data_IF_058669834721
#
_entry.id   IF_058669834721
#
_cell.length_a   1.000
_cell.length_b   1.000
_cell.length_c   1.000
_cell.angle_alpha   90.00
_cell.angle_beta   90.00
_cell.angle_gamma   90.00
#
_symmetry.space_group_name_H-M   'P 1'
#
loop_
_entity.id
_entity.type
_entity.pdbx_description
1 polymer ?
#
# COMPACT_ATOMS: atom_id res chain seq x y z
N UNK A 1 18.50 -38.01 15.05
CA UNK A 1 17.98 -38.11 13.45
C UNK A 1 18.50 -36.66 12.57
N UNK A 2 19.17 -36.71 12.04
CA UNK A 2 19.53 -35.57 10.78
C UNK A 2 17.94 -34.82 9.97
N UNK A 3 17.19 -34.46 9.52
CA UNK A 3 16.45 -33.52 9.22
C UNK A 3 16.43 -33.69 7.38
N UNK A 4 17.76 -33.74 7.17
CA UNK A 4 18.89 -34.01 5.42
C UNK A 4 18.50 -35.54 5.11
N UNK A 5 18.68 -36.58 6.30
CA UNK A 5 18.06 -38.26 5.80
C UNK A 5 16.84 -38.05 6.13
N UNK A 6 16.23 -37.77 6.24
CA UNK A 6 14.81 -37.62 6.15
C UNK A 6 14.01 -37.33 4.99
N UNK A 7 14.86 -36.22 4.53
CA UNK A 7 14.08 -35.52 3.19
C UNK A 7 14.68 -36.35 1.97
N UNK A 8 15.76 -37.15 2.14
CA UNK A 8 16.57 -37.55 1.08
C UNK A 8 15.62 -38.62 0.01
N UNK A 9 14.94 -39.76 0.80
CA UNK A 9 14.16 -40.81 -0.10
C UNK A 9 13.02 -39.96 -0.60
N UNK A 10 12.10 -38.83 -0.10
CA UNK A 10 11.42 -38.08 -0.89
C UNK A 10 11.89 -37.04 -1.89
N UNK A 11 13.40 -36.68 -1.78
CA UNK A 11 14.13 -36.04 -3.21
C UNK A 11 14.05 -37.19 -3.84
N UNK A 12 14.68 -37.77 -3.86
CA UNK A 12 15.06 -38.96 -4.62
C UNK A 12 13.94 -39.69 -5.69
N UNK A 13 12.68 -39.62 -4.79
CA UNK A 13 11.79 -40.43 -5.47
C UNK A 13 11.05 -39.35 -6.17
N UNK A 14 11.28 -37.73 -6.34
CA UNK A 14 10.75 -36.98 -6.70
C UNK A 14 9.20 -36.62 -5.81
N UNK A 15 8.81 -36.74 -4.68
CA UNK A 15 7.77 -36.52 -4.35
C UNK A 15 7.51 -34.83 -4.11
N UNK A 16 8.81 -34.21 -4.15
CA UNK A 16 8.51 -32.71 -3.25
C UNK A 16 9.60 -32.21 -4.58
N UNK A 17 9.32 -30.88 -4.61
CA UNK A 17 9.88 -30.11 -5.14
C UNK A 17 10.44 -28.77 -4.80
N UNK A 18 11.93 -28.55 -4.14
CA UNK A 18 12.44 -27.33 -3.47
C UNK A 18 12.90 -26.28 -3.96
N UNK A 19 13.38 -25.46 -3.84
CA UNK A 19 14.17 -24.37 -3.90
C UNK A 19 14.86 -23.98 -2.73
N UNK A 20 16.82 -23.96 -3.20
CA UNK A 20 17.44 -24.15 -1.93
C UNK A 20 18.10 -22.81 -2.20
N UNK A 21 18.31 -21.67 -1.42
CA UNK A 21 19.31 -20.94 -1.71
C UNK A 21 20.58 -20.86 -0.56
N UNK A 22 21.77 -21.01 -0.90
CA UNK A 22 22.96 -21.07 -0.21
C UNK A 22 24.40 -20.39 -0.79
N UNK A 23 25.07 -20.18 0.18
CA UNK A 23 26.69 -19.22 -0.53
C UNK A 23 27.08 -20.74 -1.08
N UNK A 24 27.92 -20.35 -1.99
CA UNK A 24 28.82 -21.24 -2.77
C UNK A 24 29.74 -22.07 -1.97
N UNK A 25 30.46 -21.66 -0.47
CA UNK A 25 30.83 -22.49 0.18
C UNK A 25 30.17 -23.66 0.85
N UNK A 26 28.77 -23.64 1.32
CA UNK A 26 27.86 -24.28 1.74
C UNK A 26 27.46 -25.23 0.59
N UNK A 27 27.50 -23.90 -0.73
CA UNK A 27 26.82 -25.68 -1.28
C UNK A 27 27.96 -26.81 -1.26
N UNK A 28 28.94 -26.39 -1.49
CA UNK A 28 30.21 -27.06 -2.03
C UNK A 28 30.40 -28.43 -0.48
N UNK A 29 30.45 -28.00 0.55
CA UNK A 29 30.54 -28.54 1.66
C UNK A 29 29.30 -29.33 2.04
N UNK A 30 28.03 -29.02 1.60
CA UNK A 30 26.54 -30.41 2.06
C UNK A 30 25.40 -30.20 0.93
N UNK A 31 26.05 -29.85 -0.34
CA UNK A 31 25.40 -30.38 -1.67
C UNK A 31 26.48 -30.95 -2.27
N UNK A 32 27.31 -30.84 -3.05
CA UNK A 32 28.30 -31.29 -3.68
C UNK A 32 29.06 -32.49 -2.85
N UNK A 33 29.11 -32.61 -1.75
CA UNK A 33 30.00 -33.52 -1.10
C UNK A 33 29.02 -34.48 -0.69
N UNK A 34 27.89 -34.66 -1.15
CA UNK A 34 26.77 -36.01 -0.64
C UNK A 34 26.48 -36.17 -2.28
N UNK A 35 26.45 -37.50 -2.99
CA UNK A 35 26.25 -38.02 -4.36
C UNK A 35 24.94 -38.31 -4.40
N UNK A 36 24.30 -38.40 -3.48
CA UNK A 36 22.52 -38.15 -3.83
C UNK A 36 22.34 -37.13 -3.78
N UNK A 37 22.60 -35.82 -3.14
CA UNK A 37 22.21 -34.71 -3.10
C UNK A 37 22.31 -33.64 -4.41
N UNK A 38 23.75 -33.91 -4.72
CA UNK A 38 24.35 -33.59 -5.73
C UNK A 38 23.39 -33.91 -7.63
N UNK A 39 23.18 -34.86 -7.53
CA UNK A 39 22.33 -35.39 -8.52
C UNK A 39 20.93 -34.91 -8.39
N UNK A 40 20.46 -34.31 -7.58
CA UNK A 40 19.18 -34.07 -7.36
C UNK A 40 18.76 -32.43 -7.87
N UNK A 41 19.82 -31.58 -6.76
CA UNK A 41 20.15 -30.46 -7.40
C UNK A 41 20.75 -30.07 -8.61
N UNK A 42 19.46 -29.16 -8.77
CA UNK A 42 20.55 -27.54 -9.85
C UNK A 42 20.94 -26.87 -9.38
N UNK A 43 22.27 -26.64 -9.62
CA UNK A 43 23.00 -25.16 -8.98
C UNK A 43 22.21 -24.25 -10.14
N UNK A 44 21.68 -23.09 -10.01
CA UNK A 44 21.63 -21.76 -10.73
C UNK A 44 22.50 -21.04 -9.86
N UNK A 45 23.77 -20.19 -10.42
CA UNK A 45 24.65 -19.69 -9.65
C UNK A 45 23.47 -17.83 -10.16
N UNK A 46 23.64 -17.70 -9.01
CA UNK A 46 23.48 -15.98 -9.10
C UNK A 46 24.25 -14.93 -8.86
N UNK A 47 24.87 -14.25 -9.82
CA UNK A 47 25.80 -13.54 -9.65
C UNK A 47 25.16 -12.23 -9.58
N UNK A 48 26.42 -10.76 -8.39
CA UNK A 48 25.76 -9.98 -8.11
C UNK A 48 25.55 -8.95 -9.37
N UNK A 49 24.54 -8.05 -9.16
CA UNK A 49 23.66 -7.40 -9.97
C UNK A 49 24.47 -6.00 -10.43
N UNK A 50 25.10 -5.63 -11.47
CA UNK A 50 25.64 -4.59 -12.19
C UNK A 50 24.63 -3.31 -11.59
N UNK A 51 25.36 -2.44 -12.18
CA UNK A 51 24.69 -0.57 -11.60
C UNK A 51 23.57 -0.35 -12.14
N UNK A 52 23.13 -0.72 -13.29
CA UNK A 52 22.19 -0.86 -13.77
C UNK A 52 21.33 -1.27 -13.52
N UNK A 53 20.81 -3.33 -13.23
CA UNK A 53 20.57 -3.41 -12.66
C UNK A 53 20.01 -2.95 -11.25
N UNK A 54 21.05 -2.77 -10.37
CA UNK A 54 20.48 -2.18 -8.91
C UNK A 54 19.95 -0.95 -9.14
N UNK A 55 20.15 -0.06 -9.81
CA UNK A 55 19.28 0.83 -10.21
C UNK A 55 17.85 0.69 -10.11
N UNK A 56 17.62 -0.58 -11.20
CA UNK A 56 16.45 -0.77 -11.49
C UNK A 56 15.65 -1.12 -10.07
N UNK A 57 16.15 -2.02 -9.36
CA UNK A 57 15.79 -2.56 -8.23
C UNK A 57 15.52 -1.92 -7.27
N UNK A 58 16.80 -0.40 -6.92
CA UNK A 58 16.03 0.65 -6.43
C UNK A 58 15.12 1.63 -6.68
N UNK A 59 15.13 1.94 -7.92
CA UNK A 59 13.11 2.52 -8.30
C UNK A 59 12.47 1.71 -8.26
N UNK A 60 12.62 0.24 -8.51
CA UNK A 60 10.89 -0.50 -7.94
C UNK A 60 10.89 -0.34 -6.13
N UNK A 61 12.06 -0.10 -5.55
CA UNK A 61 11.87 -0.14 -3.86
C UNK A 61 11.32 1.29 -3.51
N UNK A 62 12.17 2.28 -4.40
CA UNK A 62 11.51 3.69 -3.95
C UNK A 62 9.96 3.77 -3.38
N UNK A 63 9.02 3.32 -4.00
CA UNK A 63 7.55 3.57 -3.31
C UNK A 63 6.99 2.92 -1.80
N UNK A 64 8.30 1.95 -1.28
CA UNK A 64 7.84 1.25 -0.65
C UNK A 64 9.10 1.84 0.47
N UNK A 65 9.99 1.80 0.06
CA UNK A 65 10.91 3.31 1.41
C UNK A 65 10.37 4.29 1.47
N UNK A 66 9.61 5.05 0.45
CA UNK A 66 9.07 6.58 0.87
C UNK A 66 7.75 6.28 1.59
N UNK A 67 6.97 5.35 1.46
CA UNK A 67 5.84 5.27 2.18
C UNK A 67 6.28 4.68 4.03
N UNK A 68 7.14 3.67 4.19
CA UNK A 68 7.79 3.45 4.94
C UNK A 68 8.01 4.23 6.26
N UNK A 69 8.61 5.34 5.57
CA UNK A 69 9.88 6.45 6.21
C UNK A 69 9.08 7.24 6.38
N UNK A 70 8.13 7.70 5.65
CA UNK A 70 7.70 8.82 5.44
C UNK A 70 8.47 9.79 4.95
N UNK A 71 9.01 9.82 3.84
CA UNK A 71 10.04 10.40 2.98
C UNK A 71 9.57 10.51 1.64
N UNK A 72 10.39 11.74 0.93
CA UNK A 72 10.69 11.43 -0.73
C UNK A 72 11.95 11.38 -0.74
N UNK A 73 12.44 10.21 -1.56
CA UNK A 73 13.78 9.91 -2.69
C UNK A 73 14.06 10.90 -3.74
N UNK A 74 14.92 11.20 -3.96
CA UNK A 74 15.18 11.66 -5.21
C UNK A 74 16.36 10.93 -5.82
N UNK A 75 16.03 10.70 -7.12
CA UNK A 75 17.20 10.13 -8.04
C UNK A 75 18.34 10.48 -7.60
N UNK A 76 19.22 11.60 -7.17
CA UNK A 76 20.81 12.06 -6.68
C UNK A 76 20.43 10.55 -5.39
N UNK A 77 19.68 10.09 -4.55
CA UNK A 77 19.91 9.42 -3.46
C UNK A 77 20.53 8.35 -4.15
N UNK A 78 19.57 7.75 -5.40
CA UNK A 78 19.48 5.99 -5.47
C UNK A 78 21.18 6.18 -5.93
N UNK A 79 21.21 7.68 -7.24
CA UNK A 79 22.77 7.21 -7.74
C UNK A 79 24.01 7.24 -6.79
N UNK A 80 23.83 8.02 -5.21
CA UNK A 80 24.58 7.86 -4.72
C UNK A 80 24.72 6.40 -3.68
N UNK A 81 23.67 6.07 -3.57
CA UNK A 81 23.66 4.41 -2.90
C UNK A 81 24.68 3.52 -3.68
N UNK A 82 24.38 3.48 -4.76
CA UNK A 82 25.32 2.84 -5.83
C UNK A 82 27.01 3.22 -5.22
N UNK A 83 27.11 4.39 -6.24
CA UNK A 83 28.40 4.69 -5.98
C UNK A 83 29.35 5.04 -5.29
N UNK A 84 28.64 5.02 -3.83
CA UNK A 84 29.18 5.04 -2.46
C UNK A 84 29.36 3.60 -2.07
N UNK A 85 28.21 3.04 -1.98
CA UNK A 85 28.51 1.73 -1.12
C UNK A 85 29.52 0.75 -1.84
N UNK A 86 30.35 1.18 -3.31
CA UNK A 86 30.35 0.18 -4.40
C UNK A 86 32.09 0.96 -3.85
N UNK A 87 32.54 2.24 -3.62
CA UNK A 87 33.56 2.36 -3.18
C UNK A 87 33.85 2.30 -1.70
N UNK A 88 32.87 2.65 -0.89
CA UNK A 88 33.16 2.10 0.43
C UNK A 88 33.05 0.96 1.36
N UNK A 89 31.89 -0.22 0.82
CA UNK A 89 31.76 -1.12 1.11
C UNK A 89 31.85 -2.24 0.19
N UNK A 90 33.06 -2.57 0.08
CA UNK A 90 33.45 -3.35 -0.78
C UNK A 90 32.73 -4.92 -0.76
N UNK A 91 33.35 -5.10 0.48
CA UNK A 91 32.56 -6.89 1.31
C UNK A 91 31.42 -7.47 1.41
N UNK A 92 30.23 -6.41 0.66
CA UNK A 92 29.02 -6.40 0.65
C UNK A 92 28.69 -6.56 -0.98
N UNK A 93 27.79 -7.24 -1.20
CA UNK A 93 27.12 -7.29 -2.82
C UNK A 93 25.67 -6.90 -2.70
N UNK A 94 25.91 -5.91 -3.71
CA UNK A 94 24.66 -5.16 -4.49
C UNK A 94 23.43 -6.27 -4.60
N UNK A 95 22.32 -6.11 -4.53
CA UNK A 95 21.63 -4.85 -4.21
C UNK A 95 21.74 -4.25 -2.74
N UNK A 96 22.06 -5.58 -2.10
CA UNK A 96 21.27 -5.29 -0.91
C UNK A 96 22.44 -3.82 0.16
N UNK A 97 23.60 -3.81 -0.38
CA UNK A 97 24.47 -2.62 0.57
C UNK A 97 24.21 -1.25 0.29
N UNK A 98 23.45 -1.08 -1.32
CA UNK A 98 22.34 0.21 -1.65
C UNK A 98 21.58 0.23 -0.95
N UNK A 99 20.38 -0.80 -0.66
CA UNK A 99 18.82 -0.59 -0.65
C UNK A 99 19.44 -0.32 1.26
N UNK A 100 20.34 -1.22 1.82
CA UNK A 100 20.33 -0.76 3.29
C UNK A 100 20.99 0.67 3.45
N UNK A 101 21.74 1.27 3.03
CA UNK A 101 22.27 2.59 3.49
C UNK A 101 21.19 3.57 2.99
N UNK A 102 20.55 3.60 1.75
CA UNK A 102 19.27 4.30 1.40
C UNK A 102 18.18 4.31 2.69
N UNK A 103 18.44 2.79 2.88
CA UNK A 103 16.86 2.67 4.24
C UNK A 103 17.29 3.75 5.31
N UNK A 104 18.25 3.66 5.67
CA UNK A 104 19.20 4.26 6.66
C UNK A 104 19.23 5.52 6.60
N UNK A 105 19.38 5.98 5.63
CA UNK A 105 19.07 7.56 5.26
C UNK A 105 17.90 8.06 5.06
N UNK A 106 17.04 7.26 4.89
CA UNK A 106 15.24 7.47 5.02
C UNK A 106 15.37 7.66 6.51
N UNK A 107 15.44 6.31 7.44
CA UNK A 107 15.40 6.33 9.03
C UNK A 107 15.42 7.75 9.51
N UNK A 108 17.26 8.03 9.04
CA UNK A 108 17.39 9.50 9.36
C UNK A 108 16.79 10.66 9.45
N UNK A 109 16.68 10.54 7.81
CA UNK A 109 15.69 12.00 7.78
C UNK A 109 14.21 12.10 8.44
N UNK A 110 14.01 10.94 8.41
CA UNK A 110 12.45 10.92 9.54
C UNK A 110 12.65 11.25 11.04
N UNK A 111 13.89 10.63 11.42
CA UNK A 111 13.59 10.81 12.71
C UNK A 111 14.66 12.49 12.74
N UNK A 112 14.57 12.52 11.73
CA UNK A 112 15.20 14.42 12.43
C UNK A 112 14.22 15.33 11.43
N UNK A 113 13.02 14.83 11.41
CA UNK A 113 11.82 15.78 10.64
C UNK A 113 10.95 15.98 11.80
N UNK A 114 10.67 17.81 11.57
CA UNK A 114 9.36 17.77 12.30
C UNK A 114 8.27 17.66 11.29
N UNK A 115 7.20 16.77 11.75
CA UNK A 115 5.94 16.80 11.36
C UNK A 115 5.18 17.85 11.27
N UNK A 116 4.19 18.43 10.46
CA UNK A 116 3.47 19.06 10.55
C UNK A 116 2.10 18.40 10.67
N UNK A 117 0.95 19.03 11.57
CA UNK A 117 -0.20 18.34 11.46
C UNK A 117 -0.29 18.00 10.04
N UNK A 118 -0.67 18.91 8.84
CA UNK A 118 -1.07 18.16 7.31
C UNK A 118 -0.50 16.92 6.63
N UNK A 119 0.50 16.89 6.67
CA UNK A 119 1.41 15.82 6.78
C UNK A 119 1.06 14.59 7.36
N UNK A 120 0.61 14.90 9.00
CA UNK A 120 0.51 13.73 9.68
C UNK A 120 -0.94 13.08 8.91
N UNK A 121 -1.94 14.16 8.74
CA UNK A 121 -3.47 14.02 8.11
C UNK A 121 -3.16 13.02 6.83
N UNK A 122 -2.35 13.80 5.93
CA UNK A 122 -2.30 13.03 4.59
C UNK A 122 -1.89 11.72 4.57
N UNK A 123 -1.07 11.39 5.94
CA UNK A 123 -0.29 9.64 6.04
C UNK A 123 -1.13 9.00 6.11
N UNK A 124 -2.48 9.62 7.24
CA UNK A 124 -3.31 8.98 7.81
C UNK A 124 -4.58 8.59 7.24
N UNK A 125 -5.07 9.55 6.14
CA UNK A 125 -6.05 9.35 5.02
C UNK A 125 -5.57 8.26 4.05
N UNK A 126 -3.83 8.41 4.09
CA UNK A 126 -3.39 7.08 2.76
C UNK A 126 -3.43 5.94 3.18
N UNK A 127 -3.36 6.03 4.61
CA UNK A 127 -3.59 4.30 5.10
C UNK A 127 -4.86 3.76 4.98
N UNK A 128 -5.81 4.96 5.59
CA UNK A 128 -7.25 4.27 5.32
C UNK A 128 -7.30 3.97 3.80
N UNK A 129 -7.00 4.72 2.75
CA UNK A 129 -7.08 3.91 1.50
C UNK A 129 -6.34 2.96 1.34
N UNK A 130 -5.47 2.66 1.67
CA UNK A 130 -4.76 1.03 1.29
C UNK A 130 -5.28 0.17 2.13
N UNK A 131 -5.79 0.10 3.39
CA UNK A 131 -6.51 -0.80 4.28
C UNK A 131 -7.88 -1.38 3.65
N UNK A 132 -8.75 -0.21 2.79
CA UNK A 132 -9.81 -0.09 1.82
C UNK A 132 -9.37 -1.24 1.00
N UNK A 133 -8.27 -0.89 0.20
CA UNK A 133 -7.83 -1.46 -0.95
C UNK A 133 -7.49 -3.20 -0.60
N UNK A 134 -6.94 -3.21 0.80
CA UNK A 134 -6.68 -4.65 1.05
C UNK A 134 -7.49 -5.49 1.67
N UNK A 135 -8.82 -4.60 1.32
CA UNK A 135 -10.21 -5.83 2.11
C UNK A 135 -10.91 -5.74 0.78
N UNK A 136 -10.20 -5.35 -0.81
CA UNK A 136 -10.82 -5.70 -1.64
C UNK A 136 -12.32 -4.36 -2.46
N UNK A 137 -12.01 -3.41 -1.58
CA UNK A 137 -12.52 -2.38 -1.98
C UNK A 137 -12.67 -1.88 -2.88
N UNK A 138 -13.37 -1.04 -3.69
CA UNK A 138 -13.11 -0.38 -5.28
C UNK A 138 -13.32 0.86 -5.20
N UNK A 139 -13.99 1.41 -4.44
CA UNK A 139 -15.16 2.75 -3.78
C UNK A 139 -15.04 2.92 -2.67
N UNK A 140 -14.74 4.31 -2.05
CA UNK A 140 -15.11 4.47 -0.97
C UNK A 140 -16.66 4.03 -0.06
N UNK A 141 -17.12 3.09 0.49
CA UNK A 141 -17.96 2.85 1.10
C UNK A 141 -18.71 4.45 1.66
N UNK A 142 -19.71 5.19 1.14
CA UNK A 142 -20.69 6.46 1.56
C UNK A 142 -20.81 6.16 2.76
N UNK A 143 -19.89 7.33 3.41
CA UNK A 143 -20.35 7.35 4.97
C UNK A 143 -22.05 8.30 4.63
N UNK A 144 -22.76 7.39 4.95
CA UNK A 144 -24.39 7.51 4.79
C UNK A 144 -24.66 8.01 6.31
N UNK A 145 -24.64 9.17 6.68
CA UNK A 145 -25.22 9.76 7.24
C UNK A 145 -26.81 9.61 6.65
N UNK A 146 -27.81 8.52 7.59
CA UNK A 146 -28.87 8.84 7.09
C UNK A 146 -29.33 9.97 6.65
N UNK A 147 -29.51 10.28 5.48
CA UNK A 147 -30.15 11.60 5.28
C UNK A 147 -31.60 11.79 5.84
N UNK A 148 -31.40 13.25 6.27
CA UNK A 148 -32.48 13.12 7.58
C UNK A 148 -33.59 13.36 6.14
N UNK A 149 -34.01 13.83 5.44
CA UNK A 149 -34.56 13.97 4.59
C UNK A 149 -35.28 12.35 4.11
N UNK A 150 -34.71 11.42 4.03
CA UNK A 150 -34.98 10.14 3.47
C UNK A 150 -35.75 9.19 5.09
N UNK A 151 -35.02 9.73 6.38
CA UNK A 151 -35.23 9.59 7.72
C UNK A 151 -37.28 10.08 7.96
N UNK A 152 -37.02 11.69 7.55
CA UNK A 152 -38.30 12.30 7.42
C UNK A 152 -39.31 11.84 6.73
N UNK A 153 -39.28 11.26 5.32
CA UNK A 153 -40.79 10.75 4.60
C UNK A 153 -40.87 9.16 5.16
N UNK A 154 -39.80 8.73 5.44
CA UNK A 154 -40.38 7.56 5.58
C UNK A 154 -40.79 7.42 7.11
N UNK A 155 -40.78 8.08 8.14
CA UNK A 155 -41.58 8.05 9.56
C UNK A 155 -43.11 8.36 8.96
N UNK A 156 -43.06 8.99 9.04
CA UNK A 156 -44.79 9.85 8.41
C UNK A 156 -45.50 8.70 7.69
N UNK A 157 -44.79 7.97 6.35
CA UNK A 157 -45.43 6.48 5.75
C UNK A 157 -45.56 5.48 6.44
N UNK A 158 -44.69 5.27 7.38
CA UNK A 158 -45.04 4.08 8.14
C UNK A 158 -45.93 4.29 9.36
N UNK A 159 -46.04 5.61 9.64
CA UNK A 159 -47.59 5.64 10.35
C UNK A 159 -48.67 5.94 9.99
N UNK A 160 -49.07 6.42 8.51
CA UNK A 160 -49.96 6.02 7.85
C UNK A 160 -49.88 4.94 7.44
N UNK A 161 -49.03 3.87 7.43
CA UNK A 161 -49.60 2.33 6.84
C UNK A 161 -50.00 1.67 8.00
N UNK A 162 -49.60 2.35 9.26
CA UNK A 162 -49.66 1.25 10.65
C UNK A 162 -51.12 1.77 10.75
N UNK A 163 -51.99 3.00 11.10
CA UNK A 163 -53.03 3.64 10.72
C UNK A 163 -53.63 2.71 10.06
N UNK A 164 -54.06 2.70 8.77
CA UNK A 164 -54.51 1.78 7.71
C UNK A 164 -54.45 0.54 7.97
N UNK A 165 -53.54 -0.67 8.37
CA UNK A 165 -53.80 -1.65 8.84
C UNK A 165 -54.74 -1.74 10.19
N UNK A 166 -54.01 -0.54 11.05
CA UNK A 166 -55.40 -0.78 12.20
C UNK A 166 -56.79 -0.23 12.15
N UNK A 167 -57.26 0.73 10.95
CA UNK A 167 -58.57 0.50 10.43
C UNK A 167 -58.79 -0.98 9.26
N UNK A 168 -57.90 -1.44 9.14
CA UNK A 168 -58.36 -2.53 8.40
C UNK A 168 -58.45 -3.95 9.28
N UNK A 169 -57.99 -3.69 10.42
CA UNK A 169 -58.35 -4.97 11.79
C UNK A 169 -59.17 -4.80 12.85
N UNK A 170 -59.40 -3.41 13.30
CA UNK A 170 -60.59 -3.11 13.64
C UNK A 170 -62.08 -2.84 13.27
N UNK A 171 -62.37 -4.18 13.18
CA UNK A 171 -63.95 -3.98 12.81
C UNK A 171 -64.71 -3.51 13.44
N UNK A 172 -65.61 -2.92 13.15
CA UNK A 172 -67.05 -3.11 12.97
C UNK A 172 -67.47 -2.11 11.92
N UNK A 173 -68.63 -2.70 11.14
CA UNK A 173 -69.21 -1.75 9.89
C UNK A 173 -70.41 -1.19 10.96
N UNK A 174 -70.72 -0.12 10.36
CA UNK A 174 -71.71 0.80 10.11
C UNK A 174 -71.82 2.11 9.72
N UNK A 175 -71.13 3.16 8.90
CA UNK A 175 -71.32 4.35 8.65
C UNK A 175 -71.91 4.37 6.64
N UNK A 176 -73.12 5.26 6.84
CA UNK A 176 -73.31 5.31 5.17
C UNK A 176 -73.29 6.84 4.81
N UNK A 177 -73.06 6.62 3.70
CA UNK A 177 -72.70 7.54 2.90
C UNK A 177 -72.82 8.95 3.49
N UNK A 178 -71.76 9.80 3.07
CA UNK A 178 -71.71 11.38 2.82
C UNK A 178 -70.80 11.67 0.97
N UNK A 179 -71.21 11.79 0.51
CA UNK A 179 -70.56 12.55 -0.77
C UNK A 179 -69.60 13.78 -0.45
N UNK A 180 -68.85 14.56 -1.32
CA UNK A 180 -67.69 15.67 -1.49
C UNK A 180 -66.63 15.67 -0.85
N UNK A 181 -65.51 16.06 -1.60
CA UNK A 181 -65.37 16.87 -2.44
C UNK A 181 -63.29 16.99 -2.75
N UNK A 182 -62.91 17.51 -3.72
CA UNK A 182 -61.86 18.57 -3.67
C UNK A 182 -60.35 17.60 -3.74
N UNK A 183 -59.65 17.75 -4.67
CA UNK A 183 -58.51 18.35 -4.38
C UNK A 183 -57.30 17.29 -4.85
N UNK A 184 -57.37 16.44 -6.31
CA UNK A 184 -56.46 16.23 -6.92
C UNK A 184 -55.69 16.83 -7.84
N UNK A 185 -54.65 17.86 -6.76
CA UNK A 185 -53.05 18.34 -7.23
C UNK A 185 -52.18 17.09 -7.47
N UNK A 186 -51.53 17.26 -9.13
CA UNK A 186 -50.93 16.55 -10.21
C UNK A 186 -49.87 17.10 -9.50
N UNK A 187 -48.57 16.23 -8.66
CA UNK A 187 -47.32 16.55 -9.33
C UNK A 187 -46.99 15.56 -10.10
N UNK A 188 -46.46 16.49 -11.01
CA UNK A 188 -45.61 15.81 -12.35
C UNK A 188 -44.46 15.76 -11.57
N UNK A 189 -43.75 14.89 -12.33
CA UNK A 189 -42.39 14.49 -12.00
C UNK A 189 -41.40 15.46 -11.85
N UNK A 190 -40.15 15.78 -11.31
CA UNK A 190 -39.61 16.62 -10.95
C UNK A 190 -38.70 16.41 -12.13
N UNK A 191 -38.39 17.57 -13.00
CA UNK A 191 -37.59 17.50 -14.10
C UNK A 191 -36.28 16.62 -13.89
N UNK A 192 -35.71 15.71 -15.11
CA UNK A 192 -34.81 14.96 -14.96
C UNK A 192 -33.78 16.11 -14.49
N UNK A 193 -32.70 15.41 -13.31
CA UNK A 193 -31.38 16.84 -12.68
C UNK A 193 -30.30 15.69 -14.09
N UNK A 194 -30.05 16.75 -14.89
CA UNK A 194 -28.97 16.74 -15.93
C UNK A 194 -27.66 16.78 -15.01
N UNK A 195 -27.27 16.26 -13.55
CA UNK A 195 -26.15 16.53 -12.97
C UNK A 195 -25.62 15.42 -13.68
N UNK A 196 -24.77 15.49 -14.57
CA UNK A 196 -23.30 14.59 -15.02
C UNK A 196 -23.36 13.90 -13.74
N UNK A 197 -23.63 12.71 -13.29
CA UNK A 197 -23.21 11.85 -12.48
C UNK A 197 -21.77 11.48 -12.90
N UNK A 198 -20.35 12.28 -12.52
CA UNK A 198 -19.23 11.32 -12.53
C UNK A 198 -19.22 10.18 -11.62
N UNK A 199 -19.18 9.19 -11.83
CA UNK A 199 -18.76 8.22 -11.03
C UNK A 199 -17.60 8.68 -10.03
N UNK A 200 -18.19 8.59 -9.04
CA UNK A 200 -16.85 8.75 -7.49
C UNK A 200 -15.65 7.89 -8.10
N UNK A 201 -14.76 8.80 -7.66
CA UNK A 201 -13.30 8.29 -7.92
C UNK A 201 -12.58 6.71 -7.48
N UNK A 202 -12.25 6.08 -7.71
CA UNK A 202 -12.00 4.67 -7.00
C UNK A 202 -10.90 4.97 -6.27
N UNK A 203 -10.50 3.93 -5.38
CA UNK A 203 -9.94 4.03 -4.52
C UNK A 203 -8.54 3.91 -5.04
N UNK A 204 -8.09 3.46 -6.51
CA UNK A 204 -6.95 3.72 -6.85
C UNK A 204 -6.71 5.22 -7.41
N UNK A 205 -7.43 5.97 -8.05
CA UNK A 205 -7.24 6.80 -8.20
C UNK A 205 -7.33 7.98 -6.98
N UNK A 206 -8.20 7.69 -5.81
CA UNK A 206 -7.63 8.35 -4.71
C UNK A 206 -6.48 8.22 -4.40
N UNK A 207 -5.93 6.70 -4.37
CA UNK A 207 -4.69 6.72 -3.80
C UNK A 207 -3.71 7.63 -4.37
N UNK A 208 -3.49 7.62 -5.99
CA UNK A 208 -2.74 7.73 -6.54
C UNK A 208 -3.04 9.45 -6.33
N UNK A 209 -3.76 10.14 -6.07
CA UNK A 209 -3.82 11.74 -5.66
C UNK A 209 -3.21 12.09 -4.12
N UNK A 210 -3.70 11.02 -3.24
CA UNK A 210 -2.86 11.18 -1.99
C UNK A 210 -1.36 10.53 -2.06
N UNK A 211 -0.67 9.87 -3.22
CA UNK A 211 -0.08 9.80 -3.13
C UNK A 211 1.12 11.09 -3.48
N UNK A 212 0.58 11.57 -4.68
CA UNK A 212 0.95 13.05 -5.15
C UNK A 212 0.88 14.18 -4.15
N UNK A 213 0.06 14.44 -3.21
CA UNK A 213 -0.17 15.52 -1.77
C UNK A 213 0.87 15.50 -1.44
N UNK A 214 0.58 13.88 -0.73
CA UNK A 214 2.11 13.70 0.02
C UNK A 214 3.52 13.66 -0.22
N UNK A 215 4.14 13.58 -1.77
CA UNK A 215 5.34 13.98 -1.98
C UNK A 215 5.56 15.49 -2.24
N UNK A 216 4.20 15.97 -2.87
CA UNK A 216 4.36 18.03 -2.65
C UNK A 216 4.21 17.95 -1.16
N UNK A 217 3.87 18.00 -0.32
CA UNK A 217 3.95 18.07 1.24
C UNK A 217 5.57 17.77 1.63
N UNK A 218 5.94 16.52 1.35
CA UNK A 218 6.98 16.17 1.95
C UNK A 218 8.39 16.88 1.59
N UNK A 219 8.41 17.34 0.13
CA UNK A 219 9.37 18.09 -0.42
C UNK A 219 8.90 20.02 0.04
N UNK A 220 7.91 20.15 0.21
CA UNK A 220 8.04 21.27 0.90
C UNK A 220 8.32 21.74 2.36
N UNK A 221 7.86 20.35 3.09
CA UNK A 221 8.63 20.28 4.39
C UNK A 221 10.46 20.06 3.99
N UNK A 222 10.27 19.69 3.35
CA UNK A 222 12.25 19.17 3.12
C UNK A 222 12.51 17.83 3.77
N UNK A 223 11.48 17.09 3.76
CA UNK A 223 11.81 15.73 4.31
C UNK A 223 12.23 14.55 3.33
N UNK A 224 13.06 15.35 2.71
CA UNK A 224 13.55 14.91 1.22
C UNK A 224 15.16 14.01 1.38
N UNK A 225 15.49 13.12 1.09
CA UNK A 225 16.60 11.85 1.25
C UNK A 225 17.25 12.71 -0.34
N UNK A 226 18.24 13.26 0.25
CA UNK A 226 19.45 13.08 -1.46
C UNK A 226 20.59 12.71 -1.47
N UNK A 227 21.52 13.12 -2.62
CA UNK A 227 22.80 12.42 -2.41
C UNK A 227 23.68 12.01 -0.95
N UNK A 228 23.75 13.80 -0.57
CA UNK A 228 24.23 13.99 0.54
C UNK A 228 24.02 13.10 2.07
N UNK A 229 22.80 12.61 2.33
CA UNK A 229 22.24 11.88 3.27
C UNK A 229 22.59 10.78 3.02
N UNK A 230 23.13 10.05 2.17
CA UNK A 230 23.54 8.56 1.81
C UNK A 230 24.98 8.64 1.99
N UNK A 231 25.35 10.00 1.33
CA UNK A 231 27.04 10.44 1.97
C UNK A 231 27.56 10.34 3.31
N UNK A 232 26.58 11.47 4.03
CA UNK A 232 26.64 11.49 5.22
C UNK A 232 26.38 9.55 6.03
N UNK A 233 25.62 8.87 5.50
CA UNK A 233 25.26 7.56 6.47
C UNK A 233 26.81 6.66 6.07
N UNK A 234 27.00 6.72 4.72
CA UNK A 234 28.11 5.70 4.57
C UNK A 234 29.39 6.14 5.47
N UNK A 235 29.63 7.42 5.16
CA UNK A 235 30.49 8.19 6.36
C UNK A 235 30.98 7.47 7.64
N UNK A 236 29.28 7.84 8.24
CA UNK A 236 29.24 7.31 9.29
C UNK A 236 29.78 5.93 9.80
N UNK A 237 29.52 5.07 8.49
CA UNK A 237 29.42 3.46 8.97
C UNK A 237 31.23 3.39 8.96
N UNK A 238 31.70 3.91 8.24
CA UNK A 238 33.00 4.34 8.26
C UNK A 238 34.49 4.98 8.70
N UNK A 239 33.47 5.79 9.27
CA UNK A 239 34.47 6.82 10.56
C UNK A 239 35.04 7.60 9.52
N UNK A 240 33.81 7.92 8.50
CA UNK A 240 35.24 9.50 7.43
C UNK A 240 34.17 10.67 7.02
N UNK A 241 34.19 11.85 7.09
CA UNK A 241 33.39 12.56 6.24
C UNK A 241 33.69 12.37 4.86
N UNK A 242 32.43 12.03 4.31
CA UNK A 242 32.39 11.92 2.93
C UNK A 242 31.12 12.98 1.88
N UNK A 243 31.86 13.95 1.46
CA UNK A 243 30.96 14.35 0.20
C UNK A 243 30.28 13.80 -1.04
N UNK A 244 29.35 14.31 -1.45
CA UNK A 244 28.63 13.54 -2.36
C UNK A 244 28.46 14.83 -3.63
N UNK A 245 29.41 14.90 -4.62
CA UNK A 245 28.68 15.34 -5.67
C UNK A 245 28.51 14.75 -6.91
N UNK A 246 27.12 15.26 -7.64
CA UNK A 246 26.13 14.64 -8.72
C UNK A 246 26.85 14.92 -9.95
#
# INVERSE_FOLDING_TARGET
MDAANMLKPALVRGDIRVVGATTGSEYDKWIRGDPALERRFQPVLIEELDAIQTWEVLVARRPRLERHHAVAITDDALKAAIVLTDRFVPERARPDKAIDVLDEACAHAQATAAVAPELDRLIRERRKVDAMIRRGLTHETPQHEPAEDLVAEIFPMLERIGAEIEKMLGGERRAKAVEGGEGNVAYGPPPPSTAVHRPPPTLTERRAELDGLLRAELEHQGIVVRGQDVARVVGTAIGKGIEWQA
#
